data_IF_356369004912
#
_entry.id   IF_356369004912
#
_cell.length_a   1.000
_cell.length_b   1.000
_cell.length_c   1.000
_cell.angle_alpha   90.00
_cell.angle_beta   90.00
_cell.angle_gamma   90.00
#
_symmetry.space_group_name_H-M   'P 1'
#
loop_
_entity.id
_entity.type
_entity.pdbx_description
1 polymer ?
#
# COMPACT_ATOMS: atom_id res chain seq x y z
N UNK A 1 24.84 24.98 -17.15
CA UNK A 1 24.39 24.50 -18.60
C UNK A 1 23.54 25.65 -19.35
N UNK A 2 23.58 25.72 -20.58
CA UNK A 2 23.08 26.74 -20.85
C UNK A 2 21.48 26.54 -21.76
N UNK A 3 20.64 27.46 -20.97
CA UNK A 3 19.15 27.47 -21.22
C UNK A 3 19.24 27.44 -22.50
N UNK A 4 18.08 27.07 -23.49
CA UNK A 4 17.91 27.10 -24.87
C UNK A 4 17.84 28.15 -25.67
N UNK A 5 18.05 28.71 -26.35
CA UNK A 5 17.92 29.86 -27.01
C UNK A 5 16.21 29.81 -27.81
N UNK A 6 15.74 30.51 -27.83
CA UNK A 6 14.56 30.61 -28.53
C UNK A 6 14.16 31.71 -29.30
N UNK A 7 14.27 32.08 -30.79
CA UNK A 7 13.70 33.20 -31.65
C UNK A 7 12.47 33.41 -31.83
N UNK A 8 12.10 34.69 -32.47
CA UNK A 8 10.60 34.66 -32.41
C UNK A 8 9.82 33.89 -33.07
N UNK A 9 10.37 33.15 -34.22
CA UNK A 9 9.48 32.58 -35.41
C UNK A 9 9.06 31.07 -34.76
N UNK A 10 9.94 30.53 -33.72
CA UNK A 10 10.37 29.51 -33.03
C UNK A 10 9.02 29.48 -31.70
N UNK A 11 8.80 30.66 -31.08
CA UNK A 11 8.01 31.40 -30.24
C UNK A 11 6.35 31.38 -30.99
N UNK A 12 6.78 32.09 -32.07
CA UNK A 12 5.26 32.18 -32.92
C UNK A 12 4.74 30.48 -33.15
N UNK A 13 5.42 29.95 -33.75
CA UNK A 13 4.89 28.39 -34.40
C UNK A 13 4.66 27.62 -33.21
N UNK A 14 5.32 27.61 -31.59
CA UNK A 14 4.59 27.02 -30.83
C UNK A 14 3.41 27.33 -30.19
N UNK A 15 2.89 28.87 -29.88
CA UNK A 15 2.17 29.76 -29.47
C UNK A 15 0.67 29.02 -30.77
N UNK A 16 1.39 28.84 -32.01
CA UNK A 16 0.12 28.32 -33.29
C UNK A 16 0.22 26.96 -33.31
N UNK A 17 0.72 26.39 -32.91
CA UNK A 17 -0.06 24.88 -32.66
C UNK A 17 -0.08 24.46 -31.18
N UNK A 18 -0.07 25.56 -30.36
CA UNK A 18 -1.07 25.11 -29.33
C UNK A 18 -2.60 26.18 -29.52
N UNK A 19 -2.63 27.16 -29.93
CA UNK A 19 -3.75 27.98 -30.20
C UNK A 19 -4.87 26.64 -30.76
N UNK A 20 -4.20 26.21 -32.63
CA UNK A 20 -5.09 25.18 -33.49
C UNK A 20 -5.40 23.96 -32.38
N UNK A 21 -4.47 23.62 -31.46
CA UNK A 21 -5.43 22.88 -30.74
C UNK A 21 -7.31 22.70 -29.82
N UNK A 22 -7.36 24.38 -30.36
CA UNK A 22 -7.95 24.55 -28.73
C UNK A 22 -9.59 25.66 -29.79
N UNK A 23 -10.40 25.03 -29.95
CA UNK A 23 -11.86 25.12 -30.86
C UNK A 23 -12.17 26.26 -30.94
N UNK A 24 -12.35 26.35 -29.90
CA UNK A 24 -12.85 28.28 -29.26
C UNK A 24 -12.37 29.44 -29.73
N UNK A 25 -10.43 29.57 -30.37
CA UNK A 25 -9.86 30.37 -30.18
C UNK A 25 -9.26 30.69 -31.69
N UNK A 26 -9.46 31.69 -31.52
CA UNK A 26 -9.00 32.21 -32.74
C UNK A 26 -7.47 32.30 -33.07
N UNK A 27 -6.84 32.05 -34.57
CA UNK A 27 -5.54 31.94 -34.57
C UNK A 27 -5.00 33.66 -35.11
N UNK A 28 -5.72 34.61 -35.15
CA UNK A 28 -5.47 35.97 -35.80
C UNK A 28 -4.62 36.44 -34.44
N UNK A 29 -4.57 36.22 -33.53
CA UNK A 29 -3.72 37.01 -32.42
C UNK A 29 -2.30 36.34 -32.29
N UNK A 30 -2.66 34.33 -32.33
CA UNK A 30 -1.08 34.15 -32.34
C UNK A 30 -0.29 34.50 -33.81
N UNK A 31 -1.10 34.45 -34.53
CA UNK A 31 -0.03 34.60 -36.19
C UNK A 31 0.16 36.06 -36.81
N UNK A 32 -0.50 37.39 -35.45
CA UNK A 32 -0.06 38.63 -35.74
C UNK A 32 0.34 39.35 -34.51
N UNK A 33 0.55 38.47 -33.32
CA UNK A 33 0.93 39.31 -32.66
C UNK A 33 2.21 39.97 -32.55
N UNK A 34 2.95 41.35 -32.19
CA UNK A 34 4.20 41.35 -31.74
C UNK A 34 4.89 41.11 -31.00
N UNK A 35 5.63 40.08 -31.16
CA UNK A 35 7.16 39.56 -30.27
C UNK A 35 7.49 40.90 -29.52
N UNK A 36 7.38 41.34 -28.14
CA UNK A 36 8.68 42.57 -27.81
C UNK A 36 9.86 42.07 -27.11
N UNK A 37 9.67 40.93 -26.48
CA UNK A 37 10.86 40.51 -25.49
C UNK A 37 10.70 38.69 -25.34
N UNK A 38 11.85 37.73 -25.27
CA UNK A 38 12.18 37.06 -24.94
C UNK A 38 12.81 36.30 -23.71
N UNK A 39 12.29 36.46 -22.34
CA UNK A 39 12.96 36.41 -21.50
C UNK A 39 13.26 34.56 -20.68
N UNK A 40 14.21 34.26 -21.31
CA UNK A 40 14.87 32.83 -20.77
C UNK A 40 15.26 32.65 -19.55
N UNK A 41 14.70 31.39 -19.01
CA UNK A 41 14.69 31.19 -17.15
C UNK A 41 14.77 29.91 -16.86
N UNK A 42 15.04 29.03 -16.15
CA UNK A 42 15.25 27.47 -15.57
C UNK A 42 14.11 27.14 -14.63
N UNK A 43 13.34 26.83 -14.87
CA UNK A 43 12.87 25.66 -13.93
C UNK A 43 13.07 24.51 -13.22
N UNK A 44 13.54 24.56 -12.33
CA UNK A 44 14.12 22.85 -11.17
C UNK A 44 13.04 21.98 -10.80
N UNK A 45 13.32 20.93 -11.03
CA UNK A 45 12.64 20.37 -10.12
C UNK A 45 13.08 19.33 -9.73
N UNK A 46 13.30 19.26 -8.07
CA UNK A 46 13.93 18.20 -7.12
C UNK A 46 13.80 17.28 -6.65
N UNK A 47 13.81 15.99 -6.54
CA UNK A 47 13.12 14.81 -6.48
C UNK A 47 14.72 14.22 -5.22
N UNK A 48 13.71 13.63 -4.31
CA UNK A 48 14.43 12.97 -3.08
C UNK A 48 13.73 11.49 -3.17
N UNK A 49 13.86 9.98 -3.48
CA UNK A 49 13.62 8.83 -3.03
C UNK A 49 14.15 8.22 -1.33
N UNK A 50 13.60 7.78 -0.76
CA UNK A 50 13.84 7.11 0.73
C UNK A 50 13.23 5.61 0.00
N UNK A 51 14.22 4.81 0.24
CA UNK A 51 14.14 3.36 0.43
C UNK A 51 14.23 3.07 1.87
N UNK A 52 13.66 2.47 2.90
CA UNK A 52 13.19 2.15 3.74
C UNK A 52 13.00 0.79 4.51
N UNK A 53 13.86 0.28 5.36
CA UNK A 53 13.83 -1.19 5.90
C UNK A 53 13.01 -1.01 7.45
N UNK A 54 12.05 -1.80 7.43
CA UNK A 54 10.74 -2.24 8.50
C UNK A 54 10.99 -3.10 9.07
N UNK A 55 11.52 -4.18 9.98
CA UNK A 55 11.15 -5.55 10.71
C UNK A 55 10.31 -5.75 11.78
N UNK A 56 9.60 -6.67 12.19
CA UNK A 56 8.92 -6.69 13.12
C UNK A 56 8.76 -8.69 13.69
N UNK A 57 9.50 -8.45 14.43
CA UNK A 57 9.86 -10.13 15.08
C UNK A 57 8.44 -10.62 16.06
N UNK A 58 8.02 -11.57 15.54
CA UNK A 58 6.56 -12.30 16.51
C UNK A 58 7.14 -14.01 16.27
N UNK A 59 6.80 -14.29 18.00
CA UNK A 59 6.58 -16.07 18.30
C UNK A 59 5.47 -16.69 17.57
N UNK A 60 5.98 -17.80 16.89
CA UNK A 60 4.55 -18.22 15.93
C UNK A 60 4.82 -19.61 16.41
N UNK A 61 3.49 -20.23 16.53
CA UNK A 61 3.05 -21.86 17.14
C UNK A 61 2.90 -22.59 16.12
N UNK A 62 3.64 -23.66 15.50
CA UNK A 62 2.87 -24.63 14.78
C UNK A 62 2.95 -25.85 15.11
N UNK A 63 2.06 -26.29 14.54
CA UNK A 63 2.43 -28.17 14.91
C UNK A 63 3.33 -28.72 14.75
N UNK A 64 4.39 -29.97 15.80
CA UNK A 64 5.21 -30.08 15.57
C UNK A 64 5.13 -31.77 15.28
N UNK A 65 5.24 -31.95 13.87
CA UNK A 65 4.75 -33.69 13.29
C UNK A 65 5.48 -34.57 13.02
N UNK A 66 6.86 -33.97 13.30
CA UNK A 66 8.33 -34.35 12.98
C UNK A 66 9.01 -33.84 12.53
N UNK A 67 9.36 -32.30 11.86
CA UNK A 67 10.13 -31.96 11.02
C UNK A 67 11.27 -31.64 11.69
N UNK A 68 12.34 -31.83 10.90
CA UNK A 68 13.35 -30.90 11.63
C UNK A 68 13.97 -29.52 11.94
N UNK A 69 14.06 -29.26 13.21
CA UNK A 69 13.67 -27.88 13.79
C UNK A 69 15.55 -27.49 13.32
N UNK A 70 15.74 -25.99 13.43
CA UNK A 70 16.93 -25.47 13.50
C UNK A 70 16.93 -24.27 15.34
N UNK A 71 17.18 -25.28 15.81
CA UNK A 71 17.58 -25.14 17.51
C UNK A 71 18.67 -24.80 18.25
N UNK A 72 18.89 -23.66 19.14
CA UNK A 72 19.80 -22.88 19.44
C UNK A 72 20.98 -24.31 19.98
N UNK A 73 21.21 -25.40 19.61
CA UNK A 73 21.87 -26.52 19.69
C UNK A 73 23.17 -26.01 18.71
N UNK A 74 22.33 -25.48 17.21
CA UNK A 74 23.31 -25.24 16.04
C UNK A 74 23.99 -24.03 16.23
N UNK A 75 23.85 -22.82 17.39
CA UNK A 75 24.43 -21.52 17.68
C UNK A 75 23.16 -20.72 18.77
N UNK A 76 23.94 -19.87 18.87
CA UNK A 76 22.83 -18.77 19.55
C UNK A 76 21.95 -17.71 18.82
N UNK A 77 21.04 -17.58 18.10
CA UNK A 77 19.28 -16.78 18.07
C UNK A 77 20.70 -15.89 17.77
N UNK A 78 20.10 -15.24 16.11
CA UNK A 78 20.69 -13.81 16.15
C UNK A 78 19.83 -12.54 16.62
N UNK A 79 20.05 -11.38 16.87
CA UNK A 79 18.68 -10.46 16.48
C UNK A 79 18.04 -10.07 15.64
N UNK A 80 16.92 -9.80 15.78
CA UNK A 80 15.89 -9.40 14.32
C UNK A 80 16.95 -8.67 12.75
N UNK A 81 17.62 -7.57 13.53
CA UNK A 81 18.25 -7.05 12.62
C UNK A 81 19.23 -7.61 12.07
N UNK A 82 20.36 -8.50 13.04
CA UNK A 82 21.64 -9.43 12.31
C UNK A 82 21.26 -9.99 11.81
N UNK A 83 19.88 -10.47 11.47
CA UNK A 83 19.13 -11.66 10.40
C UNK A 83 19.76 -11.22 8.89
N UNK A 84 20.74 -12.10 7.81
CA UNK A 84 20.83 -11.51 6.67
C UNK A 84 19.23 -11.91 5.89
N UNK A 85 18.82 -10.58 5.41
CA UNK A 85 17.90 -10.73 4.68
C UNK A 85 18.19 -9.34 3.64
N UNK A 86 18.44 -9.84 1.96
CA UNK A 86 18.62 -9.19 0.86
C UNK A 86 17.16 -8.53 0.38
N UNK A 87 17.05 -7.62 0.55
CA UNK A 87 15.88 -6.76 -0.66
C UNK A 87 16.07 -7.71 -1.94
N UNK A 88 15.21 -8.45 -2.50
CA UNK A 88 15.86 -8.54 -4.33
C UNK A 88 15.95 -7.19 -5.42
N UNK A 89 15.42 -6.20 -4.83
CA UNK A 89 15.42 -4.78 -5.39
C UNK A 89 15.16 -3.78 -4.24
N UNK A 90 15.82 -2.90 -3.95
CA UNK A 90 15.82 -1.74 -2.82
C UNK A 90 14.50 -0.87 -3.07
N UNK A 91 14.35 -0.55 -4.41
CA UNK A 91 13.57 0.63 -4.75
C UNK A 91 12.09 0.14 -5.31
N UNK A 92 11.86 -1.28 -5.12
CA UNK A 92 10.51 -2.01 -4.96
C UNK A 92 10.11 -2.63 -3.65
N UNK A 93 8.59 -2.11 -3.33
CA UNK A 93 8.17 -2.24 -2.60
C UNK A 93 8.01 -3.67 -2.03
N UNK A 94 7.71 -4.24 -1.06
CA UNK A 94 7.99 -5.70 -0.87
C UNK A 94 7.90 -6.05 0.50
N UNK A 95 7.53 -7.67 0.64
CA UNK A 95 7.65 -7.80 1.87
C UNK A 95 8.46 -9.33 1.96
N UNK A 96 9.09 -9.82 2.82
CA UNK A 96 9.48 -11.40 3.39
C UNK A 96 9.36 -11.67 4.46
N UNK A 97 9.12 -12.95 4.78
CA UNK A 97 8.69 -14.08 5.91
C UNK A 97 9.97 -14.63 6.03
N UNK A 98 10.32 -14.40 7.12
CA UNK A 98 12.07 -15.72 7.20
C UNK A 98 11.51 -15.75 8.59
N UNK A 99 11.97 -17.19 9.01
CA UNK A 99 12.35 -17.85 10.23
C UNK A 99 13.46 -17.33 10.96
N UNK A 100 13.57 -16.87 12.06
CA UNK A 100 15.10 -16.57 12.98
C UNK A 100 15.48 -17.43 12.87
N UNK A 101 17.12 -17.95 12.43
CA UNK A 101 18.30 -18.56 12.72
C UNK A 101 18.39 -19.26 14.11
N UNK A 102 18.69 -20.66 14.38
CA UNK A 102 18.47 -21.14 15.89
C UNK A 102 17.46 -20.75 16.87
N UNK A 103 16.17 -20.19 16.38
CA UNK A 103 15.45 -19.87 17.36
C UNK A 103 13.92 -20.53 17.78
N UNK A 104 13.96 -22.06 17.20
CA UNK A 104 13.32 -22.97 16.89
C UNK A 104 13.45 -23.95 17.82
N UNK A 105 12.36 -24.11 18.89
CA UNK A 105 12.18 -25.13 19.75
C UNK A 105 10.96 -26.08 19.76
N UNK A 106 11.12 -27.05 20.58
CA UNK A 106 9.82 -28.15 20.57
C UNK A 106 9.62 -27.48 21.88
N UNK A 107 8.01 -27.29 22.21
CA UNK A 107 7.58 -26.80 23.39
C UNK A 107 5.70 -27.61 23.70
N UNK A 108 5.63 -27.43 24.63
CA UNK A 108 4.43 -28.69 25.30
C UNK A 108 3.27 -28.07 24.37
N UNK A 109 2.33 -28.54 23.90
CA UNK A 109 1.00 -27.89 23.37
C UNK A 109 0.39 -26.95 24.53
N UNK A 110 0.16 -25.49 24.33
CA UNK A 110 -0.57 -25.40 25.46
C UNK A 110 -1.99 -25.51 25.61
N UNK A 111 -2.72 -25.91 24.57
CA UNK A 111 -4.18 -26.20 24.46
C UNK A 111 -4.74 -27.36 24.71
N UNK A 112 -3.60 -28.36 24.88
CA UNK A 112 -3.91 -30.10 25.28
C UNK A 112 -2.97 -30.57 26.76
N UNK A 113 -2.14 -29.24 27.04
CA UNK A 113 -1.01 -29.99 27.77
C UNK A 113 -0.42 -31.49 28.04
N UNK A 114 -0.31 -31.40 26.74
CA UNK A 114 0.88 -32.67 25.89
C UNK A 114 -0.08 -33.73 25.48
N UNK A 115 -1.60 -33.70 25.84
CA UNK A 115 -2.21 -34.96 26.06
C UNK A 115 -2.87 -35.62 24.39
N UNK A 116 -2.48 -34.49 23.61
CA UNK A 116 -3.15 -34.52 22.29
C UNK A 116 -4.69 -34.65 21.95
N UNK A 117 -5.30 -34.40 22.93
CA UNK A 117 -6.56 -34.69 23.00
C UNK A 117 -6.99 -33.92 23.92
N UNK A 118 -8.00 -33.64 24.04
CA UNK A 118 -8.69 -32.41 24.39
C UNK A 118 -10.29 -33.15 25.25
N UNK A 119 -10.99 -32.75 26.52
CA UNK A 119 -11.86 -32.89 26.46
C UNK A 119 -13.26 -32.73 25.60
N UNK A 120 -14.30 -33.89 24.72
CA UNK A 120 -15.25 -33.18 23.96
C UNK A 120 -16.24 -32.64 24.90
N UNK A 121 -16.38 -30.99 24.01
CA UNK A 121 -17.34 -30.04 24.40
C UNK A 121 -18.20 -30.33 24.85
N UNK A 122 -19.59 -31.13 24.10
CA UNK A 122 -20.58 -32.05 23.41
C UNK A 122 -20.89 -33.19 24.79
N UNK A 123 -20.02 -33.81 25.27
CA UNK A 123 -20.10 -34.63 26.49
C UNK A 123 -19.79 -34.74 27.27
N UNK A 124 -18.92 -33.56 27.39
CA UNK A 124 -17.62 -33.19 28.50
C UNK A 124 -17.32 -34.19 29.34
N UNK A 125 -16.54 -34.93 28.34
CA UNK A 125 -15.56 -36.05 29.08
C UNK A 125 -16.31 -37.70 29.20
N UNK A 126 -17.51 -37.66 29.10
CA UNK A 126 -18.43 -38.67 29.61
C UNK A 126 -18.35 -39.43 28.18
N UNK A 127 -18.44 -39.34 27.05
CA UNK A 127 -18.18 -39.55 25.82
C UNK A 127 -19.68 -40.30 25.32
N UNK A 128 -20.83 -40.02 26.17
CA UNK A 128 -22.24 -40.18 26.07
C UNK A 128 -23.09 -38.76 26.04
N UNK A 129 -24.18 -38.67 25.13
CA UNK A 129 -25.01 -37.48 25.48
C UNK A 129 -26.28 -38.31 26.22
N UNK A 130 -27.01 -37.40 26.75
CA UNK A 130 -28.67 -37.50 27.14
C UNK A 130 -29.11 -37.79 26.29
N UNK A 131 -30.01 -38.75 26.06
CA UNK A 131 -31.28 -39.03 24.66
C UNK A 131 -32.20 -38.52 24.84
N UNK A 132 -32.40 -37.42 23.69
CA UNK A 132 -33.42 -36.56 23.40
C UNK A 132 -34.34 -37.00 23.73
N UNK A 133 -35.20 -37.87 23.02
CA UNK A 133 -36.06 -38.83 22.79
C UNK A 133 -36.51 -39.32 24.01
N UNK A 134 -35.95 -39.73 24.55
CA UNK A 134 -36.43 -40.15 26.18
C UNK A 134 -36.41 -39.41 27.45
N UNK A 135 -35.75 -38.16 27.14
CA UNK A 135 -35.34 -37.19 28.14
C UNK A 135 -34.23 -37.96 28.88
N UNK A 136 -33.79 -38.62 28.65
CA UNK A 136 -32.73 -39.20 29.63
C UNK A 136 -33.09 -40.65 30.56
N UNK A 137 -34.68 -40.77 30.36
CA UNK A 137 -35.22 -42.22 31.04
C UNK A 137 -35.32 -43.17 30.34
N UNK A 138 -34.49 -43.60 29.13
CA UNK A 138 -34.45 -44.79 28.47
C UNK A 138 -35.70 -45.49 28.15
N UNK A 139 -37.07 -44.69 28.06
CA UNK A 139 -38.38 -45.23 28.04
C UNK A 139 -39.12 -43.66 27.76
N UNK A 140 -40.31 -44.44 26.47
CA UNK A 140 -40.95 -43.48 25.66
C UNK A 140 -42.19 -44.01 26.07
N UNK A 141 -42.82 -42.79 25.98
CA UNK A 141 -44.79 -43.00 26.01
C UNK A 141 -45.37 -42.88 24.64
N UNK A 142 -45.69 -44.18 24.20
CA UNK A 142 -46.49 -44.25 23.27
C UNK A 142 -48.08 -43.43 23.32
N UNK A 143 -48.03 -41.58 22.79
CA UNK A 143 -49.21 -41.52 22.70
C UNK A 143 -49.64 -42.03 21.20
N UNK A 144 -50.95 -42.47 21.63
CA UNK A 144 -51.62 -42.81 20.19
C UNK A 144 -51.78 -42.23 19.51
N UNK A 145 -51.14 -42.62 18.13
CA UNK A 145 -51.69 -41.78 16.66
C UNK A 145 -52.24 -42.92 15.75
N UNK A 146 -53.71 -42.81 16.44
CA UNK A 146 -54.86 -43.71 15.46
C UNK A 146 -54.23 -44.72 14.77
N UNK A 147 -55.10 -46.35 15.61
CA UNK A 147 -55.75 -46.73 15.04
C UNK A 147 -56.79 -47.35 16.21
N UNK A 148 -58.24 -46.62 15.38
CA UNK A 148 -59.36 -47.39 16.39
C UNK A 148 -59.76 -48.73 15.74
N UNK A 149 -59.07 -49.99 16.83
CA UNK A 149 -59.95 -51.28 16.96
C UNK A 149 -58.95 -52.16 17.06
N UNK A 150 -58.43 -51.87 18.37
CA UNK A 150 -58.37 -53.12 19.52
C UNK A 150 -58.18 -53.12 20.76
N UNK A 151 -59.35 -53.39 21.72
CA UNK A 151 -59.46 -53.46 23.11
C UNK A 151 -58.52 -54.31 23.81
N UNK A 152 -57.17 -54.17 23.85
CA UNK A 152 -56.70 -55.05 25.53
C UNK A 152 -56.39 -53.84 26.35
N UNK A 153 -56.81 -53.81 27.35
CA UNK A 153 -56.50 -53.09 29.01
C UNK A 153 -55.71 -53.27 29.05
N UNK A 154 -54.38 -52.82 28.37
CA UNK A 154 -53.39 -52.83 28.96
C UNK A 154 -52.68 -51.34 29.04
N UNK A 155 -52.59 -50.59 29.90
CA UNK A 155 -52.07 -49.10 29.75
C UNK A 155 -50.55 -49.08 28.84
N UNK A 156 -50.61 -48.39 28.22
CA UNK A 156 -49.29 -47.97 27.34
C UNK A 156 -47.97 -48.14 27.93
N UNK A 157 -47.22 -49.48 28.22
CA UNK A 157 -46.32 -49.46 29.28
C UNK A 157 -45.13 -48.63 28.73
N UNK A 158 -44.45 -48.22 29.57
CA UNK A 158 -43.20 -47.31 29.46
C UNK A 158 -42.41 -48.37 28.15
N UNK A 159 -42.12 -48.14 27.03
CA UNK A 159 -41.51 -49.02 25.82
C UNK A 159 -40.22 -48.54 25.98
N UNK A 160 -39.16 -49.56 25.84
CA UNK A 160 -37.59 -49.31 25.82
C UNK A 160 -37.54 -47.80 24.47
N UNK A 161 -36.89 -46.92 24.55
CA UNK A 161 -36.05 -45.56 23.64
C UNK A 161 -35.83 -46.85 22.70
N UNK A 162 -36.25 -46.72 21.55
CA UNK A 162 -35.42 -47.63 20.53
C UNK A 162 -34.00 -46.81 19.73
N UNK A 163 -34.28 -45.18 20.49
CA UNK A 163 -33.08 -44.18 19.76
C UNK A 163 -31.95 -44.87 20.80
N UNK A 164 -31.89 -45.40 22.32
CA UNK A 164 -31.09 -45.50 23.21
C UNK A 164 -30.98 -46.71 23.41
N UNK A 165 -31.36 -47.89 23.01
CA UNK A 165 -32.08 -49.29 23.19
C UNK A 165 -32.49 -49.61 24.94
N UNK A 166 -33.08 -48.10 25.38
CA UNK A 166 -33.41 -48.18 26.41
C UNK A 166 -32.33 -47.97 28.00
N UNK A 167 -30.74 -47.29 27.36
CA UNK A 167 -30.33 -47.07 28.24
C UNK A 167 -30.42 -45.47 28.36
N UNK A 168 -31.38 -44.81 28.04
CA UNK A 168 -30.96 -43.74 28.28
C UNK A 168 -30.26 -42.48 27.92
N UNK A 169 -28.86 -43.09 27.25
CA UNK A 169 -27.97 -42.24 27.07
C UNK A 169 -27.53 -42.94 25.88
N UNK A 170 -26.62 -41.74 24.53
CA UNK A 170 -26.30 -42.23 22.98
C UNK A 170 -25.07 -41.71 23.43
N UNK A 171 -24.58 -42.82 22.59
CA UNK A 171 -23.23 -42.14 21.96
C UNK A 171 -23.04 -40.99 21.55
N UNK A 172 -22.09 -39.78 21.99
CA UNK A 172 -21.45 -38.49 22.22
C UNK A 172 -21.43 -38.96 20.31
N UNK A 173 -22.67 -37.61 19.43
CA UNK A 173 -22.38 -37.60 17.76
C UNK A 173 -20.40 -36.97 17.51
N UNK A 174 -20.46 -36.23 18.49
CA UNK A 174 -19.29 -35.22 18.44
C UNK A 174 -17.84 -35.95 18.58
N UNK A 175 -17.52 -36.73 19.42
CA UNK A 175 -16.63 -37.63 19.76
C UNK A 175 -16.70 -38.88 19.53
N UNK A 176 -17.78 -39.31 18.96
CA UNK A 176 -18.18 -40.58 18.94
C UNK A 176 -17.63 -41.39 19.74
N UNK A 177 -17.64 -41.73 21.74
CA UNK A 177 -17.71 -42.03 22.50
C UNK A 177 -16.44 -42.36 22.76
N UNK A 178 -15.30 -41.68 22.70
CA UNK A 178 -13.79 -41.82 23.80
C UNK A 178 -14.31 -40.52 24.67
N UNK A 179 -15.22 -39.50 24.63
CA UNK A 179 -15.02 -38.32 25.35
C UNK A 179 -14.12 -37.34 25.44
N UNK A 180 -13.28 -37.63 24.27
CA UNK A 180 -11.76 -36.85 24.18
C UNK A 180 -11.96 -36.34 22.07
N UNK A 181 -11.39 -35.31 21.84
CA UNK A 181 -11.39 -35.03 20.80
C UNK A 181 -9.65 -34.63 20.57
N UNK A 182 -10.16 -35.19 19.08
CA UNK A 182 -7.98 -34.54 18.89
C UNK A 182 -8.16 -33.12 19.09
N UNK A 183 -6.44 -32.68 19.64
CA UNK A 183 -6.24 -31.38 19.69
C UNK A 183 -6.24 -30.73 18.51
N UNK A 184 -6.29 -29.82 17.73
CA UNK A 184 -6.48 -29.33 16.59
C UNK A 184 -5.02 -28.39 16.73
N UNK A 185 -5.10 -27.87 17.95
CA UNK A 185 -3.94 -27.12 17.87
C UNK A 185 -2.50 -27.85 17.32
N UNK A 186 -2.15 -28.77 18.04
CA UNK A 186 -1.05 -30.09 17.62
C UNK A 186 -1.07 -31.09 16.87
N UNK A 187 -2.55 -31.03 16.29
CA UNK A 187 -2.68 -32.17 15.42
C UNK A 187 -2.47 -33.45 15.99
N UNK A 188 -3.14 -33.25 17.35
CA UNK A 188 -2.87 -34.89 17.89
C UNK A 188 -1.78 -34.94 18.81
N UNK A 189 -0.82 -34.55 18.36
CA UNK A 189 0.85 -34.81 18.75
C UNK A 189 1.37 -34.50 19.96
N UNK A 190 0.52 -33.27 20.60
CA UNK A 190 0.70 -32.84 22.37
C UNK A 190 1.70 -31.87 22.57
N UNK A 191 2.66 -32.31 20.86
CA UNK A 191 3.91 -31.24 20.59
C UNK A 191 3.47 -29.79 19.76
N UNK A 192 4.11 -28.24 20.42
CA UNK A 192 4.27 -27.66 19.10
C UNK A 192 5.74 -26.68 18.69
N UNK A 193 6.23 -26.52 17.16
CA UNK A 193 7.22 -26.27 17.39
C UNK A 193 6.87 -24.17 17.92
N UNK A 194 7.87 -23.96 18.46
CA UNK A 194 7.79 -22.51 18.43
C UNK A 194 8.78 -21.74 17.88
N UNK A 195 9.04 -20.66 17.14
CA UNK A 195 10.31 -20.18 16.20
C UNK A 195 9.50 -18.82 15.84
N UNK A 196 10.80 -17.73 16.29
CA UNK A 196 10.61 -16.38 15.88
C UNK A 196 10.39 -16.25 14.34
N UNK A 197 9.35 -16.21 13.74
CA UNK A 197 9.19 -14.92 12.74
C UNK A 197 9.69 -13.66 12.74
N UNK A 198 10.60 -13.46 11.53
CA UNK A 198 10.83 -12.22 11.11
C UNK A 198 10.07 -11.72 9.81
N UNK A 199 9.41 -10.19 10.10
CA UNK A 199 8.93 -10.31 8.77
C UNK A 199 9.71 -8.99 8.45
N UNK A 200 9.99 -9.05 7.49
CA UNK A 200 10.58 -7.52 6.67
C UNK A 200 10.18 -6.90 5.56
N UNK A 201 9.88 -5.88 5.87
CA UNK A 201 9.10 -4.86 4.75
C UNK A 201 10.12 -3.89 4.32
N UNK A 202 10.21 -3.50 2.99
CA UNK A 202 10.99 -2.38 2.29
C UNK A 202 9.52 -1.65 1.71
N UNK A 203 9.77 -0.26 1.79
CA UNK A 203 8.61 0.70 0.97
C UNK A 203 9.89 1.62 0.44
N UNK A 204 9.56 2.64 -0.76
CA UNK A 204 10.04 3.88 -1.07
C UNK A 204 9.02 4.85 -1.08
N UNK A 205 9.45 5.81 -0.57
CA UNK A 205 8.68 7.42 -0.34
C UNK A 205 9.37 7.98 -1.57
N UNK A 206 8.71 8.77 -1.71
CA UNK A 206 8.83 10.10 -3.03
C UNK A 206 8.37 11.10 -2.25
N UNK A 207 9.12 11.97 -2.72
CA UNK A 207 8.88 13.77 -2.56
C UNK A 207 10.00 14.53 -3.23
N UNK A 208 8.94 15.20 -3.53
CA UNK A 208 9.67 16.54 -4.42
C UNK A 208 9.70 17.92 -4.33
N UNK A 209 10.10 18.91 -5.23
CA UNK A 209 10.19 20.42 -5.15
C UNK A 209 10.27 20.84 -6.50
N UNK A 210 9.30 21.73 -7.00
CA UNK A 210 9.70 22.81 -7.97
C UNK A 210 10.42 23.75 -7.39
N UNK A 211 11.26 24.32 -7.78
CA UNK A 211 11.66 25.97 -8.18
C UNK A 211 11.70 26.21 -9.42
N UNK A 212 10.35 27.28 -9.54
CA UNK A 212 9.82 28.14 -10.79
C UNK A 212 9.34 29.21 -10.28
N UNK A 213 10.05 30.37 -11.15
CA UNK A 213 10.21 31.96 -10.72
C UNK A 213 9.49 32.86 -11.81
N UNK A 214 8.15 31.85 -12.50
CA UNK A 214 7.21 32.41 -13.74
C UNK A 214 5.71 32.65 -13.47
N UNK A 215 5.16 32.53 -13.65
CA UNK A 215 3.73 32.47 -13.41
C UNK A 215 3.32 31.00 -14.40
N UNK A 216 4.05 30.02 -14.97
CA UNK A 216 4.06 28.47 -14.94
C UNK A 216 3.89 27.53 -14.23
N UNK A 217 2.96 26.96 -13.60
CA UNK A 217 2.47 25.93 -12.36
C UNK A 217 3.22 24.64 -12.10
N UNK A 218 3.79 24.64 -11.28
CA UNK A 218 4.51 23.84 -10.69
C UNK A 218 4.30 22.11 -11.70
N UNK A 219 2.77 22.21 -11.54
CA UNK A 219 2.43 20.63 -12.30
C UNK A 219 2.78 20.65 -13.75
N UNK A 220 2.39 21.34 -14.27
CA UNK A 220 3.20 21.52 -16.04
C UNK A 220 4.53 21.25 -15.85
N UNK A 221 5.60 22.06 -15.00
CA UNK A 221 6.79 21.47 -15.10
C UNK A 221 7.19 19.93 -14.34
N UNK A 222 6.09 19.77 -13.28
CA UNK A 222 6.49 18.25 -12.89
C UNK A 222 6.20 16.86 -14.30
N UNK A 223 4.87 17.52 -15.36
CA UNK A 223 4.72 16.65 -16.01
C UNK A 223 5.68 16.58 -17.48
N UNK A 224 5.98 17.24 -17.42
CA UNK A 224 7.01 17.61 -18.95
C UNK A 224 8.21 16.81 -18.21
N UNK A 225 9.29 16.33 -19.59
CA UNK A 225 10.31 16.15 -19.68
C UNK A 225 11.27 17.14 -19.55
N UNK A 226 12.53 16.84 -18.70
CA UNK A 226 13.79 17.97 -18.82
C UNK A 226 14.82 17.15 -18.50
N UNK A 227 16.00 17.89 -18.67
CA UNK A 227 17.92 17.70 -18.46
C UNK A 227 17.97 17.59 -16.99
N UNK A 228 18.57 15.83 -17.51
CA UNK A 228 19.30 15.70 -15.39
C UNK A 228 20.66 16.82 -15.26
N UNK A 229 20.11 17.65 -14.09
CA UNK A 229 21.43 19.02 -14.04
C UNK A 229 21.86 18.04 -12.96
N UNK A 230 21.45 17.14 -11.86
CA UNK A 230 22.36 16.50 -10.65
C UNK A 230 21.58 15.13 -10.68
N UNK A 231 22.31 13.85 -10.19
CA UNK A 231 22.21 12.81 -9.50
C UNK A 231 22.91 12.03 -8.92
N UNK A 232 22.37 11.35 -8.00
CA UNK A 232 23.05 10.50 -6.85
C UNK A 232 22.33 9.82 -6.35
N UNK A 233 22.76 8.56 -6.08
CA UNK A 233 22.74 7.93 -5.18
C UNK A 233 23.30 6.80 -4.15
N UNK A 234 23.06 6.88 -2.89
CA UNK A 234 23.82 6.38 -1.58
C UNK A 234 22.83 5.81 -0.98
N UNK A 235 23.64 5.07 0.55
CA UNK A 235 22.93 4.71 1.62
C UNK A 235 21.89 5.69 1.83
N UNK A 236 22.69 6.92 2.19
CA UNK A 236 21.68 7.78 2.94
C UNK A 236 22.57 9.05 1.90
N UNK A 237 21.95 9.91 1.66
CA UNK A 237 22.34 10.92 0.67
C UNK A 237 22.40 12.21 1.67
N UNK A 238 23.36 12.94 1.36
CA UNK A 238 24.14 14.50 1.99
C UNK A 238 22.72 15.76 1.20
N UNK A 239 22.61 16.39 1.99
CA UNK A 239 21.97 17.88 1.46
C UNK A 239 22.92 18.65 0.46
N UNK A 240 22.04 18.70 -0.62
CA UNK A 240 22.90 19.50 -2.07
C UNK A 240 23.24 21.08 -1.17
N UNK A 241 24.48 21.28 -0.99
CA UNK A 241 25.17 22.79 -1.01
C UNK A 241 25.99 23.39 -1.65
N UNK A 242 26.21 23.15 -2.65
CA UNK A 242 27.06 23.66 -4.04
C UNK A 242 25.92 23.88 -5.29
N UNK A 243 24.48 23.56 -5.39
CA UNK A 243 24.05 23.89 -6.48
C UNK A 243 23.91 25.21 -7.12
N UNK A 244 24.29 25.96 -8.66
CA UNK A 244 23.93 26.94 -8.72
C UNK A 244 22.97 27.84 -8.09
N UNK A 245 21.56 26.82 -8.13
CA UNK A 245 20.14 27.93 -7.14
C UNK A 245 20.13 27.26 -5.70
N UNK A 246 19.99 28.52 -5.14
CA UNK A 246 19.92 28.40 -3.96
C UNK A 246 18.90 27.64 -2.96
N UNK A 247 17.67 28.21 -4.34
CA UNK A 247 16.21 27.31 -3.33
C UNK A 247 16.18 25.96 -3.78
N UNK A 248 17.14 25.29 -4.84
CA UNK A 248 17.40 24.01 -4.71
C UNK A 248 18.09 23.40 -3.26
N UNK A 249 19.06 23.71 -3.12
CA UNK A 249 20.10 23.48 -1.96
C UNK A 249 18.82 23.80 -0.58
N UNK A 250 17.80 24.69 -0.87
CA UNK A 250 16.97 24.88 0.26
C UNK A 250 16.10 23.38 0.34
N UNK A 251 15.39 22.98 -0.83
CA UNK A 251 14.61 21.98 -1.07
C UNK A 251 15.32 20.66 -0.70
N UNK A 252 16.44 20.51 -0.86
CA UNK A 252 17.30 19.41 -0.98
C UNK A 252 17.30 19.30 0.69
N UNK A 253 17.92 20.18 1.71
CA UNK A 253 17.34 20.27 3.06
C UNK A 253 16.39 20.19 3.72
N UNK A 254 15.40 21.08 3.53
CA UNK A 254 14.06 20.45 3.70
C UNK A 254 13.53 19.32 3.45
N UNK A 255 13.23 18.44 2.56
CA UNK A 255 12.94 17.32 2.23
C UNK A 255 14.03 16.30 2.89
N UNK A 256 14.82 16.16 3.16
CA UNK A 256 15.78 15.27 4.05
C UNK A 256 15.45 15.54 5.04
N UNK A 257 15.15 16.32 5.75
CA UNK A 257 15.26 16.56 7.25
C UNK A 257 13.60 15.78 7.88
N UNK A 258 12.43 16.33 6.67
CA UNK A 258 11.42 15.79 6.68
C UNK A 258 11.16 14.20 6.33
N UNK A 259 11.66 13.91 5.29
CA UNK A 259 12.16 12.40 5.63
C UNK A 259 12.45 11.27 6.67
N UNK A 260 14.09 12.25 7.17
CA UNK A 260 14.54 11.68 8.81
C UNK A 260 13.60 12.07 9.72
N UNK A 261 12.65 12.80 9.83
CA UNK A 261 11.48 12.87 10.94
C UNK A 261 10.63 11.55 10.49
N UNK A 262 9.72 12.18 9.72
CA UNK A 262 8.89 11.40 9.16
C UNK A 262 9.02 9.55 9.33
N UNK A 263 10.16 9.08 8.51
CA UNK A 263 10.72 8.34 8.73
C UNK A 263 11.72 7.20 9.78
N UNK A 264 11.60 7.85 10.91
CA UNK A 264 12.78 7.75 12.22
C UNK A 264 12.47 6.69 12.49
N UNK A 265 11.19 5.66 12.57
CA UNK A 265 10.81 4.70 12.98
C UNK A 265 11.43 3.34 11.79
N UNK A 266 11.97 4.02 10.63
CA UNK A 266 12.62 2.80 9.50
C UNK A 266 14.09 3.40 9.77
N UNK A 267 14.46 1.69 9.26
CA UNK A 267 16.34 2.10 9.00
C UNK A 267 16.06 2.16 7.23
N UNK A 268 16.38 3.86 6.84
CA UNK A 268 16.97 4.18 5.39
C UNK A 268 18.52 3.10 4.95
N UNK A 269 17.77 2.48 3.91
CA UNK A 269 18.44 1.66 3.01
C UNK A 269 19.24 1.91 2.00
N UNK A 270 18.58 3.08 1.36
CA UNK A 270 18.85 3.90 0.36
C UNK A 270 18.54 4.89 0.30
N UNK A 271 19.09 6.06 -0.80
CA UNK A 271 18.11 7.08 -0.94
C UNK A 271 18.84 7.65 -2.31
N UNK A 272 18.01 8.20 -3.46
CA UNK A 272 18.23 8.39 -4.24
C UNK A 272 17.91 10.07 -4.70
N UNK A 273 18.47 10.98 -5.19
CA UNK A 273 18.03 12.79 -5.22
C UNK A 273 18.88 12.57 -6.37
N UNK A 274 17.54 13.72 -7.37
CA UNK A 274 18.08 14.02 -8.61
C UNK A 274 17.30 15.85 -8.81
N UNK A 275 18.05 16.46 -9.91
CA UNK A 275 17.70 17.45 -10.08
C UNK A 275 17.44 17.97 -11.17
N UNK A 276 16.13 17.66 -11.77
CA UNK A 276 15.97 18.00 -13.24
C UNK A 276 15.57 19.53 -13.49
N UNK A 277 16.20 19.74 -14.94
CA UNK A 277 15.85 21.49 -15.14
C UNK A 277 15.11 21.49 -16.39
N UNK A 278 14.22 22.31 -16.51
CA UNK A 278 13.22 22.34 -17.04
C UNK A 278 13.11 23.90 -18.03
N UNK A 279 13.63 24.24 -19.12
CA UNK A 279 13.88 25.42 -19.89
C UNK A 279 12.41 26.07 -19.46
N UNK A 280 12.16 27.57 -19.53
CA UNK A 280 11.06 28.94 -19.91
C UNK A 280 11.58 29.72 -19.99
N UNK A 281 10.67 30.24 -21.38
CA UNK A 281 10.44 31.20 -21.67
C UNK A 281 9.59 31.83 -21.62
N UNK A 282 9.52 33.27 -21.38
CA UNK A 282 8.75 33.97 -20.79
C UNK A 282 8.42 35.02 -22.04
N UNK A 283 7.66 35.23 -22.91
CA UNK A 283 7.80 35.78 -23.76
C UNK A 283 6.06 37.05 -23.77
N UNK A 284 6.91 38.63 -23.87
CA UNK A 284 5.84 39.19 -23.68
C UNK A 284 5.35 39.69 -24.99
N UNK A 285 4.67 39.84 -25.28
CA UNK A 285 3.43 40.29 -26.55
C UNK A 285 2.69 41.49 -26.28
N UNK A 286 2.46 41.77 -27.24
CA UNK A 286 1.58 43.57 -27.95
C UNK A 286 0.70 42.69 -28.72
N UNK A 287 -0.56 42.62 -28.83
CA UNK A 287 -1.79 42.47 -29.93
C UNK A 287 -3.21 43.55 -29.76
N UNK A 288 -3.11 44.02 -30.98
CA UNK A 288 -3.77 45.05 -30.47
C UNK A 288 -4.04 46.02 -29.50
N UNK A 289 -5.21 46.35 -28.92
CA UNK A 289 -4.65 47.06 -27.59
C UNK A 289 -4.28 45.82 -26.24
N UNK A 290 -4.21 44.67 -25.98
CA UNK A 290 -3.73 43.87 -25.45
C UNK A 290 -2.39 43.35 -25.15
N UNK A 291 -2.03 43.50 -24.20
CA UNK A 291 -0.60 42.96 -23.65
C UNK A 291 -0.48 42.72 -22.88
N UNK A 292 0.57 41.63 -22.69
CA UNK A 292 0.57 40.25 -21.54
C UNK A 292 2.12 39.51 -22.14
N UNK A 293 1.70 38.57 -21.07
CA UNK A 293 3.01 37.16 -21.63
C UNK A 293 1.95 36.41 -21.56
N UNK A 294 2.80 35.17 -22.28
CA UNK A 294 2.87 33.54 -22.41
C UNK A 294 4.36 32.82 -22.13
N UNK A 295 3.66 31.66 -22.12
CA UNK A 295 5.05 31.35 -21.71
C UNK A 295 5.43 29.90 -22.68
N UNK A 296 6.64 29.68 -22.49
CA UNK A 296 7.21 28.58 -23.91
C UNK A 296 8.05 27.66 -22.65
N UNK A 297 8.00 26.10 -22.71
CA UNK A 297 8.07 25.22 -21.43
C UNK A 297 8.50 24.20 -21.87
N UNK A 298 9.87 23.34 -21.08
CA UNK A 298 9.86 21.93 -21.57
C UNK A 298 10.61 22.33 -22.91
N UNK A 299 11.86 21.23 -23.28
CA UNK A 299 12.66 20.93 -24.72
C UNK A 299 11.09 20.48 -25.91
N UNK A 300 10.09 20.61 -25.38
CA UNK A 300 8.78 19.88 -26.55
C UNK A 300 8.57 21.58 -26.81
N UNK A 301 9.08 22.59 -26.20
CA UNK A 301 8.58 23.92 -26.23
C UNK A 301 6.66 23.88 -26.51
N UNK A 302 5.92 22.82 -25.29
CA UNK A 302 4.93 23.51 -24.98
C UNK A 302 4.56 24.62 -24.30
N UNK A 303 2.96 25.32 -24.50
CA UNK A 303 3.42 26.54 -24.21
C UNK A 303 1.85 26.75 -23.39
N UNK A 304 1.96 27.96 -22.44
CA UNK A 304 1.13 28.24 -21.18
C UNK A 304 0.67 29.26 -21.47
N UNK A 305 -0.64 29.64 -22.21
CA UNK A 305 -0.82 30.87 -22.08
C UNK A 305 -2.45 30.88 -21.51
N UNK A 306 -3.25 31.28 -20.21
CA UNK A 306 -4.29 31.25 -19.53
C UNK A 306 -5.18 32.22 -20.02
N UNK A 307 -4.23 33.53 -20.41
CA UNK A 307 -5.07 34.80 -20.70
C UNK A 307 -5.29 35.04 -22.13
N UNK A 308 -4.85 33.97 -23.31
CA UNK A 308 -5.04 34.21 -24.52
C UNK A 308 -6.42 35.44 -25.21
N UNK A 309 -6.15 36.62 -25.70
CA UNK A 309 -7.04 37.38 -25.79
C UNK A 309 -7.80 37.02 -27.10
N UNK A 310 -7.98 35.87 -27.65
CA UNK A 310 -8.84 35.82 -28.53
C UNK A 310 -9.47 34.53 -28.65
N UNK A 311 -10.74 34.53 -27.42
CA UNK A 311 -11.28 33.69 -27.23
C UNK A 311 -12.96 33.79 -27.88
N UNK A 312 -12.95 32.91 -28.85
CA UNK A 312 -14.14 32.98 -29.44
C UNK A 312 -14.71 31.57 -29.38
N UNK A 313 -15.79 31.12 -28.50
CA UNK A 313 -16.98 30.34 -28.62
C UNK A 313 -17.37 30.55 -29.61
N UNK A 314 -18.80 30.21 -30.65
CA UNK A 314 -19.97 30.02 -30.81
C UNK A 314 -20.42 31.76 -30.97
N UNK A 315 -19.99 32.68 -31.90
CA UNK A 315 -20.15 34.04 -31.84
C UNK A 315 -20.58 35.00 -31.03
N UNK A 316 -19.85 34.64 -29.66
CA UNK A 316 -20.04 35.53 -29.27
C UNK A 316 -18.67 35.92 -28.48
N UNK A 317 -18.30 37.27 -28.76
CA UNK A 317 -16.92 37.91 -28.31
C UNK A 317 -17.18 38.27 -27.55
N UNK A 318 -16.24 37.59 -26.36
CA UNK A 318 -16.28 38.42 -25.28
C UNK A 318 -14.99 39.46 -25.34
N UNK A 319 -15.55 41.00 -25.67
CA UNK A 319 -14.19 41.94 -25.65
C UNK A 319 -14.13 41.80 -23.98
N UNK A 320 -13.51 41.29 -23.64
CA UNK A 320 -12.85 41.95 -21.79
C UNK A 320 -12.16 43.54 -22.41
N UNK A 321 -13.21 44.47 -21.80
CA UNK A 321 -12.51 45.78 -21.85
C UNK A 321 -12.03 45.91 -20.60
N UNK A 322 -10.79 46.72 -20.51
CA UNK A 322 -10.13 46.57 -19.17
C UNK A 322 -10.48 47.67 -18.59
N UNK A 323 -11.41 47.39 -17.40
CA UNK A 323 -11.78 48.25 -16.29
C UNK A 323 -10.46 49.14 -15.85
N UNK A 324 -9.93 50.30 -16.05
CA UNK A 324 -8.38 50.97 -15.35
C UNK A 324 -9.33 51.64 -14.06
N UNK A 325 -9.05 50.88 -12.71
CA UNK A 325 -9.34 51.64 -11.41
C UNK A 325 -8.37 51.58 -10.63
#
# INVERSE_FOLDING_TARGET
>A
ASVPNIDDLAARDAVLSYVSNNRCWGLACAREMTIMDITASSAFHYNLETCTEKRTAVWIHEPYTGQVIDSADRGPSPKPWDVLVVPPNPYREGQVVVEVPHSARIVNCYDCATMGRRRCWSCFGNGEIRCNACNGTGKILELESGSENQRINVPPGPKACYQCGGGGQRRCVVCLGPGQLPCKTCLARGQLKLSLQLTVSWKMYKSDRVVERTAVPEVLIRSVQGRVAFDEEKAAVWPINFFPDEAVNHASRELLDEHRARFSAEKTIAQRQSVRMVPVHQVAYVWRNYRGFYYIYGHDNLVYFPDYPQKTCCGLTEILTCSIQ
#
